data_IF_528470127572
#
_entry.id   IF_528470127572
#
_cell.length_a   1.000
_cell.length_b   1.000
_cell.length_c   1.000
_cell.angle_alpha   90.00
_cell.angle_beta   90.00
_cell.angle_gamma   90.00
#
_symmetry.space_group_name_H-M   'P 1'
#
loop_
_entity.id
_entity.type
_entity.pdbx_description
1 polymer ?
#
# COMPACT_ATOMS: atom_id res chain seq x y z
N UNK A 1 -12.52 -23.42 18.51
CA UNK A 1 -12.00 -22.54 17.46
C UNK A 1 -11.22 -21.52 18.49
N UNK A 2 -10.90 -21.51 19.77
CA UNK A 2 -9.52 -20.71 19.94
C UNK A 2 -8.12 -21.61 20.09
N UNK A 3 -7.86 -22.59 19.74
CA UNK A 3 -6.92 -23.17 19.02
C UNK A 3 -6.47 -23.25 17.99
N UNK A 4 -7.67 -22.92 16.65
CA UNK A 4 -7.18 -22.50 15.12
C UNK A 4 -6.73 -20.96 15.46
N UNK A 5 -7.33 -19.92 15.95
CA UNK A 5 -7.01 -18.68 16.56
C UNK A 5 -5.79 -18.51 17.27
N UNK A 6 -5.11 -18.90 17.77
CA UNK A 6 -4.13 -19.38 18.49
C UNK A 6 -2.74 -19.93 17.64
N UNK A 7 -3.48 -20.39 16.82
CA UNK A 7 -2.00 -21.16 16.08
C UNK A 7 -2.01 -20.23 15.11
N UNK A 8 -2.85 -19.50 14.43
CA UNK A 8 -2.78 -18.52 13.27
C UNK A 8 -2.25 -16.97 14.21
N UNK A 9 -2.92 -16.46 15.30
CA UNK A 9 -1.66 -15.22 15.55
C UNK A 9 -0.37 -15.77 15.44
N UNK A 10 0.17 -17.43 16.18
CA UNK A 10 1.41 -17.42 16.24
C UNK A 10 2.38 -17.30 14.87
N UNK A 11 1.87 -18.01 14.20
CA UNK A 11 1.82 -17.85 12.57
C UNK A 11 2.21 -16.44 11.92
N UNK A 12 1.38 -15.43 12.59
CA UNK A 12 1.31 -13.81 12.09
C UNK A 12 2.16 -13.59 13.03
N UNK A 13 2.35 -13.72 14.30
CA UNK A 13 3.69 -13.08 14.92
C UNK A 13 4.86 -13.45 14.69
N UNK A 14 5.07 -14.77 13.68
CA UNK A 14 6.74 -15.52 13.17
C UNK A 14 6.96 -14.62 11.99
N UNK A 15 5.52 -14.56 11.07
CA UNK A 15 5.93 -13.90 10.11
C UNK A 15 6.22 -12.35 10.26
N UNK A 16 5.32 -11.67 10.66
CA UNK A 16 5.79 -10.63 10.51
C UNK A 16 6.96 -10.03 11.78
N UNK A 17 7.55 -11.01 12.05
CA UNK A 17 8.75 -11.14 13.48
C UNK A 17 9.63 -10.37 12.90
N UNK A 18 10.88 -10.23 14.00
CA UNK A 18 12.07 -9.44 13.73
C UNK A 18 13.10 -9.57 12.42
N UNK A 19 12.93 -10.84 11.66
CA UNK A 19 13.57 -11.30 10.35
C UNK A 19 12.78 -10.72 9.24
N UNK A 20 11.57 -10.76 9.19
CA UNK A 20 10.85 -10.40 7.91
C UNK A 20 10.96 -8.57 7.72
N UNK A 21 10.88 -7.94 9.49
CA UNK A 21 10.86 -6.97 9.38
C UNK A 21 12.33 -6.01 8.78
N UNK A 22 13.33 -6.64 9.38
CA UNK A 22 14.71 -6.02 8.98
C UNK A 22 14.88 -6.43 7.69
N UNK A 23 14.55 -7.63 7.19
CA UNK A 23 14.19 -7.64 5.69
C UNK A 23 14.10 -6.49 4.73
N UNK A 24 12.14 -6.01 5.28
CA UNK A 24 11.95 -5.06 4.57
C UNK A 24 12.62 -3.58 4.75
N UNK A 25 13.29 -3.69 5.94
CA UNK A 25 13.78 -2.04 5.98
C UNK A 25 15.06 -2.16 5.63
N UNK A 26 15.63 -2.93 5.64
CA UNK A 26 17.17 -3.76 5.67
C UNK A 26 17.15 -3.35 3.80
N UNK A 27 16.62 -4.19 3.31
CA UNK A 27 16.64 -3.88 1.54
C UNK A 27 16.04 -2.34 1.20
N UNK A 28 15.41 -1.35 2.16
CA UNK A 28 15.27 -0.21 1.95
C UNK A 28 16.62 0.92 1.77
N UNK A 29 16.63 0.23 3.02
CA UNK A 29 18.23 1.12 3.82
C UNK A 29 19.20 0.78 2.34
N UNK A 30 19.67 -0.12 2.05
CA UNK A 30 20.26 -0.62 0.98
C UNK A 30 20.19 -0.25 -0.33
N UNK A 31 19.06 0.21 -0.30
CA UNK A 31 18.72 0.77 -2.30
C UNK A 31 18.79 2.20 -1.83
N UNK A 32 18.24 2.62 -0.49
CA UNK A 32 18.71 4.62 -0.17
C UNK A 32 20.16 4.76 -0.82
N UNK A 33 21.34 4.12 0.44
CA UNK A 33 22.50 4.35 0.13
C UNK A 33 23.24 3.88 -1.13
N UNK A 34 22.67 2.88 -1.82
CA UNK A 34 23.13 2.40 -3.03
C UNK A 34 22.73 3.37 -4.58
N UNK A 35 21.92 3.92 -4.17
CA UNK A 35 21.02 5.23 -5.42
C UNK A 35 21.61 6.38 -5.02
N UNK A 36 22.33 6.36 -3.91
CA UNK A 36 22.84 7.51 -4.03
C UNK A 36 21.43 8.70 -3.10
N UNK A 37 20.91 8.07 -2.22
CA UNK A 37 20.04 8.68 -1.49
C UNK A 37 18.43 9.49 -2.47
N UNK A 38 18.36 8.24 -3.60
CA UNK A 38 17.31 9.24 -4.60
C UNK A 38 16.29 9.58 -4.41
N UNK A 39 15.47 8.96 -3.11
CA UNK A 39 13.71 9.56 -2.52
C UNK A 39 14.10 11.01 -2.13
N UNK A 40 15.54 11.51 -1.46
CA UNK A 40 15.66 12.69 -1.33
C UNK A 40 15.95 13.65 -2.12
N UNK A 41 16.71 13.28 -3.26
CA UNK A 41 17.43 14.04 -4.56
C UNK A 41 16.38 14.30 -5.63
N UNK A 42 15.87 13.06 -6.02
CA UNK A 42 14.62 13.11 -7.20
C UNK A 42 13.42 13.51 -6.43
N UNK A 43 12.90 13.73 -5.22
CA UNK A 43 11.55 13.36 -5.19
C UNK A 43 10.84 14.25 -5.86
N UNK A 44 11.55 15.97 -6.16
CA UNK A 44 10.76 16.96 -6.46
C UNK A 44 10.54 17.08 -7.64
N UNK A 45 11.29 16.21 -8.68
CA UNK A 45 12.04 16.10 -9.91
C UNK A 45 10.75 14.63 -10.42
N UNK A 46 10.79 13.71 -9.34
CA UNK A 46 9.60 12.61 -9.39
C UNK A 46 8.09 13.38 -9.43
N UNK A 47 7.97 13.91 -8.43
CA UNK A 47 6.42 14.79 -8.39
C UNK A 47 6.13 15.77 -9.93
N UNK A 48 7.26 15.91 -10.39
CA UNK A 48 6.95 16.82 -11.32
C UNK A 48 6.65 15.81 -12.59
N UNK A 49 7.31 14.86 -12.58
CA UNK A 49 7.01 13.52 -13.24
C UNK A 49 5.71 13.23 -13.59
N UNK A 50 5.09 13.01 -12.11
CA UNK A 50 3.83 12.68 -11.99
C UNK A 50 2.26 13.36 -12.45
N UNK A 51 2.96 14.70 -12.50
CA UNK A 51 1.28 15.41 -13.01
C UNK A 51 2.31 16.39 -14.51
N UNK A 52 3.20 15.73 -14.94
CA UNK A 52 3.88 15.60 -16.39
C UNK A 52 2.77 15.13 -17.55
N UNK A 53 2.33 16.10 -18.44
CA UNK A 53 1.32 15.26 -19.74
C UNK A 53 2.45 14.45 -20.72
N UNK A 54 2.54 13.13 -20.36
CA UNK A 54 3.03 12.36 -21.52
C UNK A 54 2.90 12.63 -22.84
N UNK A 55 4.03 13.38 -23.48
CA UNK A 55 3.91 13.48 -24.77
C UNK A 55 3.95 13.01 -26.34
N UNK A 56 4.88 11.74 -25.81
CA UNK A 56 4.88 10.99 -27.04
C UNK A 56 3.90 9.57 -27.00
N UNK A 57 3.56 9.58 -28.19
CA UNK A 57 2.32 8.54 -28.93
C UNK A 57 2.85 7.22 -29.27
N UNK A 58 3.98 7.20 -28.98
CA UNK A 58 4.83 6.02 -29.23
C UNK A 58 5.44 4.49 -28.25
N UNK A 59 5.13 5.51 -27.05
CA UNK A 59 5.39 4.43 -25.93
C UNK A 59 4.56 3.44 -26.00
N UNK A 60 5.17 1.94 -25.28
CA UNK A 60 4.49 0.67 -24.91
C UNK A 60 3.76 1.01 -23.55
N UNK A 61 2.82 0.24 -23.73
CA UNK A 61 1.71 0.48 -22.29
C UNK A 61 0.54 0.44 -23.02
N UNK A 62 -0.50 0.24 -21.70
CA UNK A 62 -1.75 0.10 -21.60
C UNK A 62 -2.40 1.11 -21.41
N UNK A 63 -2.20 1.61 -20.01
CA UNK A 63 -2.29 3.29 -19.21
C UNK A 63 -1.54 4.29 -19.22
N UNK A 64 -1.62 5.77 -19.12
CA UNK A 64 -0.51 6.46 -18.62
C UNK A 64 -0.16 6.37 -17.54
N UNK A 65 1.08 6.93 -17.35
CA UNK A 65 2.22 6.80 -15.98
C UNK A 65 1.41 7.14 -14.70
N UNK A 66 0.27 8.40 -14.95
CA UNK A 66 -0.18 8.74 -13.87
C UNK A 66 -1.24 7.80 -13.48
N UNK A 67 -2.16 7.10 -14.60
CA UNK A 67 -3.42 6.04 -14.25
C UNK A 67 -2.53 4.65 -13.60
N UNK A 68 -1.69 4.41 -14.21
CA UNK A 68 -0.72 3.32 -13.23
C UNK A 68 -0.32 3.70 -11.93
N UNK A 69 -0.07 4.79 -11.61
CA UNK A 69 0.44 5.25 -10.27
C UNK A 69 -1.20 5.53 -9.59
N UNK A 70 -1.84 6.16 -9.87
CA UNK A 70 -3.73 5.98 -9.63
C UNK A 70 -3.93 4.64 -8.70
N UNK A 71 -3.89 3.61 -9.92
CA UNK A 71 -4.00 1.87 -9.86
C UNK A 71 -3.26 1.62 -8.79
N UNK A 72 -1.94 2.08 -8.51
CA UNK A 72 -1.32 1.64 -7.69
C UNK A 72 -1.94 2.30 -6.17
N UNK A 73 -1.75 3.48 -6.21
CA UNK A 73 -2.71 4.31 -5.16
C UNK A 73 -3.58 3.30 -4.42
N UNK A 74 -4.48 3.28 -5.80
CA UNK A 74 -6.45 2.72 -5.40
C UNK A 74 -6.08 1.22 -4.30
N UNK A 75 -5.16 0.62 -4.40
CA UNK A 75 -4.22 -0.53 -3.68
C UNK A 75 -4.32 -0.07 -2.68
N UNK A 76 -3.42 0.72 -2.45
CA UNK A 76 -2.25 1.05 -0.94
C UNK A 76 -3.46 2.11 -0.20
N UNK A 77 -4.08 3.23 -0.76
CA UNK A 77 -4.75 4.27 -0.03
C UNK A 77 -6.14 3.64 0.78
N UNK A 78 -6.36 2.76 1.61
CA UNK A 78 -7.01 2.11 2.02
C UNK A 78 -7.11 1.70 3.65
N UNK A 79 -8.26 0.86 4.21
CA UNK A 79 -8.10 0.81 5.49
C UNK A 79 -7.02 0.95 6.14
N UNK A 80 -5.50 0.79 5.54
CA UNK A 80 -4.36 1.12 6.05
C UNK A 80 -4.38 2.18 6.88
N UNK A 81 -4.88 3.25 5.89
CA UNK A 81 -4.34 4.34 6.30
C UNK A 81 -5.17 5.38 7.33
N UNK A 82 -6.10 4.44 7.57
CA UNK A 82 -7.47 4.57 8.86
C UNK A 82 -7.29 3.51 9.80
N UNK A 83 -7.86 2.42 9.62
CA UNK A 83 -7.87 1.73 10.75
C UNK A 83 -6.52 0.95 11.12
N UNK A 84 -4.90 1.11 10.03
CA UNK A 84 -3.56 0.43 9.99
C UNK A 84 -3.17 1.66 11.34
N UNK A 85 -3.40 2.88 11.29
CA UNK A 85 -2.70 3.95 11.73
C UNK A 85 -3.13 4.25 12.95
N UNK A 86 -4.73 3.90 13.45
CA UNK A 86 -5.04 3.85 14.42
C UNK A 86 -4.30 2.95 15.28
N UNK A 87 -4.30 1.37 14.70
CA UNK A 87 -4.17 0.29 15.50
C UNK A 87 -2.21 0.13 15.60
N UNK A 88 -1.56 0.64 14.81
CA UNK A 88 -0.42 1.06 14.66
C UNK A 88 -0.45 1.88 16.67
N UNK A 89 -1.05 3.38 16.34
CA UNK A 89 -0.46 4.29 17.62
C UNK A 89 -1.53 3.28 19.01
N UNK A 90 -2.71 2.67 18.57
CA UNK A 90 -2.90 1.84 19.88
C UNK A 90 -2.17 0.72 20.57
N UNK A 91 -1.26 0.06 19.55
CA UNK A 91 -0.22 -0.72 19.87
C UNK A 91 1.38 -0.59 19.95
N UNK A 92 1.78 0.22 19.61
CA UNK A 92 2.77 1.12 20.02
C UNK A 92 3.00 2.59 20.46
N UNK A 93 2.16 2.85 20.93
CA UNK A 93 1.86 4.40 21.46
C UNK A 93 2.28 5.45 20.28
N UNK A 94 1.97 6.86 20.25
CA UNK A 94 2.54 7.85 19.41
C UNK A 94 3.59 7.42 18.41
N UNK A 95 5.00 7.55 19.36
CA UNK A 95 5.82 7.09 18.97
C UNK A 95 5.73 5.83 17.76
N UNK A 96 4.86 4.84 17.48
CA UNK A 96 4.71 4.36 16.30
C UNK A 96 4.26 4.91 15.18
N UNK A 97 3.96 6.26 14.98
CA UNK A 97 4.38 7.17 14.38
C UNK A 97 5.18 7.63 13.50
N UNK A 98 5.82 7.53 14.02
CA UNK A 98 7.68 8.34 13.81
C UNK A 98 8.57 6.74 13.28
N UNK A 99 7.96 5.82 13.99
CA UNK A 99 8.55 4.52 12.92
C UNK A 99 8.12 4.48 11.47
N UNK A 100 6.43 4.43 11.35
CA UNK A 100 5.80 4.86 10.17
C UNK A 100 6.47 5.23 9.09
N UNK A 101 6.85 6.79 9.40
CA UNK A 101 7.91 7.54 8.60
C UNK A 101 9.04 6.90 8.16
N UNK A 102 9.83 6.04 9.22
CA UNK A 102 11.37 6.03 8.60
C UNK A 102 10.95 4.53 7.52
N UNK A 103 10.01 3.58 7.84
CA UNK A 103 9.41 2.38 7.13
C UNK A 103 9.33 3.46 5.29
N UNK A 104 8.70 4.58 5.62
CA UNK A 104 7.94 4.94 4.12
C UNK A 104 9.23 5.80 3.40
N UNK A 105 10.11 6.06 4.04
CA UNK A 105 11.45 6.85 3.53
C UNK A 105 11.84 6.28 3.03
N UNK A 106 12.55 4.79 3.70
CA UNK A 106 13.17 3.63 2.99
C UNK A 106 12.32 2.78 1.94
N UNK A 107 11.36 2.66 2.47
CA UNK A 107 10.33 2.53 1.35
C UNK A 107 10.29 2.53 -0.15
N UNK A 108 10.68 4.30 -0.04
CA UNK A 108 10.27 4.49 -1.55
C UNK A 108 11.42 4.25 -2.32
N UNK A 109 12.52 3.73 -1.50
CA UNK A 109 13.65 3.34 -2.54
C UNK A 109 13.29 1.99 -2.77
N UNK A 110 13.01 1.46 -2.26
CA UNK A 110 12.43 -0.52 -2.40
C UNK A 110 11.07 -0.04 -3.34
N UNK A 111 10.29 0.69 -3.50
CA UNK A 111 9.14 1.04 -4.57
C UNK A 111 9.57 1.24 -5.67
N UNK A 112 10.96 2.35 -5.66
CA UNK A 112 11.63 2.49 -6.94
C UNK A 112 12.08 1.34 -7.30
N UNK A 113 12.50 0.82 -7.13
CA UNK A 113 13.81 -0.55 -7.54
C UNK A 113 12.31 -1.75 -7.86
N UNK A 114 11.90 -2.12 -7.39
CA UNK A 114 10.64 -2.61 -7.43
C UNK A 114 9.89 -2.16 -9.01
N UNK A 115 8.96 -1.15 -8.76
CA UNK A 115 8.65 -0.89 -10.38
C UNK A 115 9.59 -0.63 -11.43
N UNK A 116 10.91 0.11 -11.20
CA UNK A 116 12.13 -0.54 -12.14
C UNK A 116 11.91 -1.73 -12.90
N UNK A 117 12.32 -2.87 -11.95
CA UNK A 117 12.53 -4.20 -12.56
C UNK A 117 10.91 -4.35 -12.56
N UNK A 118 10.09 -4.32 -12.65
CA UNK A 118 8.35 -4.18 -12.86
C UNK A 118 8.81 -4.12 -14.68
N UNK A 119 8.98 -2.69 -15.19
CA UNK A 119 9.26 -2.64 -16.46
C UNK A 119 10.02 -2.95 -17.15
N UNK A 120 11.43 -3.27 -17.14
CA UNK A 120 12.43 -3.45 -17.04
C UNK A 120 12.12 -4.97 -17.60
N UNK A 121 11.25 -5.99 -17.00
CA UNK A 121 10.93 -7.57 -17.06
C UNK A 121 9.74 -8.02 -17.61
N UNK A 122 9.09 -6.82 -18.14
CA UNK A 122 7.93 -6.84 -18.50
C UNK A 122 7.86 -7.42 -19.79
N UNK A 123 6.63 -8.04 -20.07
CA UNK A 123 6.54 -9.11 -21.41
C UNK A 123 4.84 -8.52 -22.02
N UNK A 124 4.68 -8.65 -23.02
CA UNK A 124 3.31 -8.69 -23.66
C UNK A 124 2.60 -10.07 -23.33
N UNK A 125 1.18 -9.97 -22.88
CA UNK A 125 0.28 -11.71 -23.28
C UNK A 125 -0.24 -11.88 -24.29
N UNK A 126 -0.82 -13.11 -24.64
CA UNK A 126 -1.76 -13.09 -25.62
C UNK A 126 -3.07 -12.79 -26.00
N UNK A 127 -3.59 -11.11 -25.29
CA UNK A 127 -4.28 -10.45 -25.65
C UNK A 127 -3.70 -9.01 -26.17
N UNK A 128 -2.69 -9.01 -25.95
CA UNK A 128 -1.70 -7.80 -26.43
C UNK A 128 -1.59 -6.69 -25.08
N UNK A 129 -2.18 -7.20 -24.17
CA UNK A 129 -1.68 -6.35 -22.78
C UNK A 129 -0.08 -6.66 -22.15
N UNK A 130 0.50 -5.43 -21.33
CA UNK A 130 1.48 -5.27 -21.00
C UNK A 130 1.12 -6.45 -19.39
N UNK A 131 2.22 -7.20 -18.95
CA UNK A 131 2.37 -7.85 -18.02
C UNK A 131 3.64 -7.82 -17.24
N UNK A 132 3.67 -7.59 -16.54
CA UNK A 132 4.96 -7.63 -15.33
C UNK A 132 4.76 -7.65 -14.07
N UNK A 133 5.54 -7.40 -13.33
CA UNK A 133 5.75 -7.44 -11.65
C UNK A 133 6.51 -8.44 -10.99
N UNK A 134 6.29 -9.00 -9.86
CA UNK A 134 7.64 -9.54 -9.06
C UNK A 134 7.57 -10.82 -9.67
N UNK A 135 6.75 -11.78 -10.30
CA UNK A 135 6.68 -13.23 -11.06
C UNK A 135 7.58 -12.68 -12.18
N UNK A 136 7.11 -11.81 -12.93
CA UNK A 136 8.03 -11.87 -14.41
C UNK A 136 9.73 -11.61 -13.80
N UNK A 137 9.81 -10.87 -13.30
CA UNK A 137 11.37 -10.45 -12.86
C UNK A 137 12.01 -11.30 -11.96
N UNK A 138 11.68 -12.30 -11.17
CA UNK A 138 11.87 -13.66 -10.47
C UNK A 138 12.21 -14.96 -11.82
N UNK A 139 11.01 -15.04 -12.23
CA UNK A 139 11.35 -15.91 -13.61
C UNK A 139 12.17 -14.91 -14.80
N UNK A 140 12.72 -14.09 -14.81
CA UNK A 140 13.07 -13.71 -16.57
C UNK A 140 14.90 -13.24 -15.88
N UNK A 141 14.70 -12.62 -15.02
CA UNK A 141 15.46 -11.55 -14.27
C UNK A 141 16.91 -12.50 -13.60
N UNK A 142 15.79 -13.25 -12.35
CA UNK A 142 16.31 -14.01 -11.27
C UNK A 142 16.54 -15.39 -11.86
N UNK A 143 15.56 -16.08 -12.92
CA UNK A 143 15.75 -16.88 -13.24
C UNK A 143 15.08 -18.54 -12.61
N UNK A 144 14.28 -17.92 -11.24
CA UNK A 144 13.84 -18.75 -10.75
C UNK A 144 12.35 -19.01 -10.53
N UNK A 145 11.72 -20.06 -11.43
CA UNK A 145 10.20 -20.07 -12.11
C UNK A 145 9.79 -20.13 -10.08
N UNK A 146 10.25 -20.95 -9.59
CA UNK A 146 9.65 -21.62 -8.35
C UNK A 146 9.23 -19.99 -7.27
N UNK A 147 10.35 -19.10 -7.45
CA UNK A 147 9.88 -18.23 -6.55
C UNK A 147 8.76 -17.10 -7.01
N UNK A 148 8.77 -17.15 -8.54
CA UNK A 148 7.87 -16.26 -9.28
C UNK A 148 6.40 -17.47 -8.81
N UNK A 149 6.77 -18.58 -9.20
CA UNK A 149 4.90 -19.45 -8.96
C UNK A 149 4.66 -19.32 -6.81
N UNK A 150 5.75 -18.98 -6.30
CA UNK A 150 5.45 -18.68 -4.95
C UNK A 150 4.68 -17.50 -4.61
N UNK A 151 5.47 -16.39 -5.22
CA UNK A 151 4.83 -15.16 -5.04
C UNK A 151 4.04 -14.91 -5.81
N UNK A 152 3.60 -15.63 -6.89
CA UNK A 152 2.24 -15.41 -7.77
C UNK A 152 0.77 -15.72 -6.99
N UNK A 153 1.02 -17.30 -6.43
CA UNK A 153 0.02 -18.06 -5.09
C UNK A 153 -0.34 -16.86 -4.14
N UNK A 154 1.09 -16.39 -3.37
CA UNK A 154 0.26 -15.61 -1.93
C UNK A 154 -0.23 -14.66 -2.78
N UNK A 155 0.34 -13.81 -3.98
CA UNK A 155 -0.29 -12.31 -3.83
C UNK A 155 -1.90 -12.72 -4.26
N UNK A 156 -2.27 -13.81 -5.15
CA UNK A 156 -3.21 -14.27 -5.58
C UNK A 156 -4.44 -14.40 -4.02
N UNK A 157 -3.40 -15.09 -3.01
CA UNK A 157 -4.11 -15.00 -1.96
C UNK A 157 -4.33 -14.17 -0.71
N UNK A 158 -3.92 -12.46 -0.93
CA UNK A 158 -3.98 -11.59 -0.62
C UNK A 158 -4.76 -10.85 -1.57
N UNK A 159 -5.51 -10.85 -2.84
CA UNK A 159 -6.01 -10.68 -3.60
C UNK A 159 -7.56 -10.88 -3.38
N UNK A 160 -7.47 -12.51 -3.14
CA UNK A 160 -8.53 -13.18 -3.04
C UNK A 160 -9.33 -13.40 -1.39
N UNK A 161 -8.54 -13.29 -0.44
CA UNK A 161 -8.62 -13.68 1.23
C UNK A 161 -7.73 -12.56 2.21
N UNK A 162 -6.94 -11.55 1.41
CA UNK A 162 -6.28 -11.34 2.48
C UNK A 162 -6.77 -9.43 2.40
N UNK A 163 -5.73 -8.17 2.50
CA UNK A 163 -6.46 -6.98 2.54
C UNK A 163 -7.14 -6.63 0.88
N UNK A 164 -7.23 -7.11 0.17
CA UNK A 164 -7.76 -6.85 -1.16
C UNK A 164 -9.31 -7.01 -1.25
N UNK A 165 -9.41 -7.86 -0.25
CA UNK A 165 -10.96 -8.09 -0.03
C UNK A 165 -11.92 -8.13 1.48
N UNK A 166 -11.86 -8.98 1.90
CA UNK A 166 -12.52 -8.93 3.16
C UNK A 166 -12.76 -7.90 4.10
N UNK A 167 -11.43 -7.20 4.73
CA UNK A 167 -10.87 -5.97 5.17
C UNK A 167 -11.26 -4.87 5.04
N UNK A 168 -11.47 -4.65 3.26
CA UNK A 168 -12.27 -3.61 2.79
C UNK A 168 -13.59 -3.82 2.73
N UNK A 169 -14.19 -5.08 1.84
CA UNK A 169 -15.86 -5.07 2.54
C UNK A 169 -16.63 -4.51 3.81
N UNK A 170 -15.55 -5.44 4.89
CA UNK A 170 -16.06 -5.66 6.09
C UNK A 170 -16.24 -3.69 6.63
N UNK A 171 -14.85 -3.12 6.38
CA UNK A 171 -15.07 -1.50 6.94
C UNK A 171 -16.18 -0.87 5.39
N UNK A 172 -16.40 -1.03 4.90
CA UNK A 172 -17.26 -0.30 4.05
C UNK A 172 -19.22 -0.80 4.57
N UNK A 173 -19.02 -2.12 5.36
CA UNK A 173 -20.67 -2.61 5.74
C UNK A 173 -20.50 -1.62 6.55
N UNK A 174 -19.60 -1.94 7.84
CA UNK A 174 -19.71 -1.58 9.20
C UNK A 174 -20.17 0.21 8.70
N UNK A 175 -18.95 0.74 8.06
CA UNK A 175 -19.30 1.64 8.04
C UNK A 175 -20.65 2.46 7.24
N UNK A 176 -21.25 1.93 6.30
CA UNK A 176 -22.59 2.21 5.64
C UNK A 176 -23.18 1.65 6.85
N UNK A 177 -23.22 0.55 7.86
CA UNK A 177 -24.62 0.35 8.38
C UNK A 177 -24.74 1.51 9.81
N UNK A 178 -23.09 1.85 10.27
CA UNK A 178 -23.55 3.18 11.28
C UNK A 178 -23.72 4.12 10.76
N UNK A 179 -23.39 5.01 9.26
CA UNK A 179 -23.50 6.06 9.34
C UNK A 179 -24.85 6.52 8.64
N UNK A 180 -25.00 5.34 7.50
CA UNK A 180 -26.17 5.56 6.60
C UNK A 180 -27.18 4.55 7.30
N UNK A 181 -27.70 3.62 8.43
CA UNK A 181 -28.61 2.91 8.59
C UNK A 181 -28.71 1.97 7.56
N UNK A 182 -27.95 1.71 6.28
CA UNK A 182 -28.22 0.59 5.44
C UNK A 182 -27.60 -1.05 6.16
N UNK A 183 -28.88 -1.79 5.62
CA UNK A 183 -28.08 -3.63 6.13
C UNK A 183 -26.88 -3.84 5.49
N UNK A 184 -26.43 -4.65 5.92
CA UNK A 184 -24.92 -5.49 5.59
C UNK A 184 -24.97 -5.64 4.28
N UNK A 185 -26.78 -6.44 3.74
CA UNK A 185 -26.76 -7.39 2.88
C UNK A 185 -27.07 -6.54 1.71
N UNK A 186 -27.50 -5.26 1.61
CA UNK A 186 -28.07 -4.42 0.59
C UNK A 186 -26.46 -3.72 0.45
N UNK A 187 -25.83 -3.28 1.37
CA UNK A 187 -24.57 -3.12 1.13
C UNK A 187 -23.63 -3.63 0.29
N UNK A 188 -23.49 -5.21 0.45
CA UNK A 188 -23.27 -5.70 -0.01
C UNK A 188 -23.29 -6.46 -1.19
N UNK A 189 -24.34 -6.34 -1.83
CA UNK A 189 -24.91 -6.08 -2.97
C UNK A 189 -24.74 -5.13 -3.84
N UNK A 190 -24.85 -3.75 -3.36
CA UNK A 190 -24.60 -2.57 -4.15
C UNK A 190 -22.88 -2.65 -4.22
N UNK A 191 -22.38 -3.09 -3.48
CA UNK A 191 -21.38 -2.89 -3.53
C UNK A 191 -20.24 -3.97 -4.60
N UNK A 192 -20.80 -5.13 -4.96
CA UNK A 192 -20.66 -6.39 -5.54
C UNK A 192 -20.98 -6.10 -7.35
N UNK A 193 -21.78 -5.29 -7.35
CA UNK A 193 -22.76 -4.67 -8.48
C UNK A 193 -21.60 -3.49 -9.04
N UNK A 194 -21.13 -2.57 -7.67
CA UNK A 194 -20.20 -1.21 -8.53
C UNK A 194 -18.90 -1.71 -8.58
N UNK A 195 -18.58 -3.02 -8.29
CA UNK A 195 -17.15 -3.70 -8.33
C UNK A 195 -17.17 -4.45 -9.61
N UNK A 196 -18.28 -4.92 -10.08
CA UNK A 196 -18.70 -6.06 -11.03
C UNK A 196 -18.61 -4.80 -12.45
N UNK A 197 -19.26 -4.00 -12.23
CA UNK A 197 -19.07 -2.92 -12.97
C UNK A 197 -17.98 -2.32 -13.47
N UNK A 198 -17.12 -2.07 -12.50
CA UNK A 198 -15.63 -1.46 -13.05
C UNK A 198 -14.65 -2.62 -13.34
N UNK A 199 -14.74 -3.45 -12.60
CA UNK A 199 -13.28 -4.40 -13.02
C UNK A 199 -13.65 -5.38 -13.95
N UNK A 200 -15.19 -5.65 -15.13
CA UNK A 200 -15.63 -6.44 -15.99
C UNK A 200 -14.95 -5.50 -17.46
N UNK A 201 -14.62 -4.27 -17.14
CA UNK A 201 -14.27 -3.88 -18.15
C UNK A 201 -12.46 -3.56 -18.03
N UNK A 202 -11.52 -4.82 -16.91
CA UNK A 202 -10.02 -5.00 -17.19
C UNK A 202 -9.28 -3.34 -16.77
N UNK A 203 -8.24 -3.48 -16.94
CA UNK A 203 -7.05 -2.31 -16.70
C UNK A 203 -7.56 -1.14 -17.13
N UNK A 204 -8.34 -0.64 -18.50
CA UNK A 204 -8.27 0.66 -18.68
C UNK A 204 -9.95 0.93 -17.73
N UNK A 205 -10.50 0.08 -17.50
CA UNK A 205 -11.64 0.80 -16.64
C UNK A 205 -11.28 1.13 -15.19
N UNK A 206 -10.46 -0.05 -14.61
CA UNK A 206 -9.77 0.42 -13.53
C UNK A 206 -9.09 1.62 -12.87
N UNK A 207 -7.80 1.73 -14.42
CA UNK A 207 -6.78 3.03 -13.98
C UNK A 207 -8.11 4.36 -14.48
N UNK A 208 -9.13 4.08 -15.07
CA UNK A 208 -10.26 5.40 -15.35
C UNK A 208 -10.81 6.02 -13.93
N UNK A 209 -11.19 4.83 -13.49
CA UNK A 209 -11.61 5.25 -12.25
C UNK A 209 -10.79 5.12 -10.92
N UNK A 210 -10.29 4.89 -11.43
CA UNK A 210 -8.97 5.08 -10.21
C UNK A 210 -8.03 6.14 -10.18
N UNK A 211 -8.02 6.72 -11.39
CA UNK A 211 -7.35 7.88 -12.03
C UNK A 211 -8.14 9.57 -11.47
N UNK A 212 -9.47 9.19 -11.34
CA UNK A 212 -10.25 10.22 -11.30
C UNK A 212 -10.80 10.27 -9.49
N UNK A 213 -11.40 9.03 -9.24
CA UNK A 213 -11.57 8.75 -7.56
C UNK A 213 -10.17 8.93 -6.72
N UNK A 214 -9.02 8.07 -6.78
CA UNK A 214 -8.23 8.63 -6.18
C UNK A 214 -7.48 9.43 -5.70
N UNK A 215 -7.06 10.61 -6.58
CA UNK A 215 -7.00 12.26 -6.34
C UNK A 215 -7.70 12.88 -5.24
N UNK A 216 -9.39 12.82 -5.72
CA UNK A 216 -10.12 13.31 -5.24
C UNK A 216 -10.87 12.99 -3.46
N UNK A 217 -10.54 11.38 -3.52
CA UNK A 217 -10.92 10.83 -2.01
C UNK A 217 -9.28 11.49 -1.09
N UNK A 218 -8.12 11.58 -2.06
CA UNK A 218 -7.31 11.41 -0.62
C UNK A 218 -7.41 13.67 -0.91
N UNK A 219 -7.94 14.16 -1.31
CA UNK A 219 -8.09 15.16 -1.40
C UNK A 219 -8.98 15.62 -0.13
N UNK A 220 -10.02 14.79 -0.32
CA UNK A 220 -10.89 15.10 0.89
C UNK A 220 -10.96 14.71 2.07
N UNK A 221 -9.78 13.38 2.21
CA UNK A 221 -9.66 13.09 3.55
C UNK A 221 -8.25 14.35 4.36
N UNK A 222 -7.46 14.33 3.52
CA UNK A 222 -6.40 15.39 3.71
C UNK A 222 -7.31 16.67 4.02
N UNK A 223 -8.05 17.09 3.52
CA UNK A 223 -9.07 18.23 3.63
C UNK A 223 -10.11 18.08 5.19
N UNK A 224 -10.32 16.99 5.22
CA UNK A 224 -11.23 16.58 6.45
C UNK A 224 -9.95 16.67 7.44
N UNK A 225 -8.74 16.19 7.33
CA UNK A 225 -7.82 15.77 9.07
C UNK A 225 -7.12 17.42 9.01
N UNK A 226 -7.31 18.14 7.80
CA UNK A 226 -6.29 19.50 7.99
C UNK A 226 -7.29 20.05 8.89
N UNK A 227 -8.73 19.98 8.66
CA UNK A 227 -9.81 20.63 9.33
C UNK A 227 -9.66 20.14 11.33
N UNK A 228 -9.56 18.96 11.44
CA UNK A 228 -9.24 18.57 12.66
C UNK A 228 -7.69 19.36 13.67
N UNK A 229 -6.49 19.50 12.45
CA UNK A 229 -5.50 19.67 12.66
C UNK A 229 -5.51 21.26 13.67
N UNK A 230 -6.04 21.90 12.24
CA UNK A 230 -6.58 23.62 12.45
C UNK A 230 -6.91 23.85 13.57
N UNK A 231 -8.34 23.45 13.65
CA UNK A 231 -9.27 23.47 15.17
C UNK A 231 -8.15 23.02 16.67
N UNK A 232 -7.14 22.29 16.33
CA UNK A 232 -6.24 21.82 17.37
C UNK A 232 -5.02 22.39 17.53
N UNK A 233 -4.91 23.38 17.06
CA UNK A 233 -3.67 23.98 16.17
C UNK A 233 -2.75 24.40 16.74
N UNK A 234 -3.25 25.20 18.49
CA UNK A 234 -1.99 25.07 19.58
C UNK A 234 -1.40 23.64 20.55
N UNK A 235 -1.88 22.79 19.77
CA UNK A 235 -1.20 21.46 20.53
C UNK A 235 -0.47 20.43 19.62
N UNK A 236 -0.36 21.48 18.20
CA UNK A 236 0.33 20.42 17.02
C UNK A 236 2.01 20.10 17.69
N UNK A 237 2.63 21.58 17.76
CA UNK A 237 4.03 20.94 18.18
C UNK A 237 4.29 20.09 19.78
N UNK A 238 3.15 20.22 20.67
CA UNK A 238 3.41 19.32 22.14
C UNK A 238 2.85 17.60 20.79
N UNK A 239 2.37 17.97 20.04
CA UNK A 239 1.76 16.04 19.25
C UNK A 239 3.39 15.83 18.67
N UNK A 240 3.81 16.87 17.60
CA UNK A 240 5.19 16.36 17.17
C UNK A 240 6.26 15.77 18.43
N UNK A 241 6.43 16.77 19.08
CA UNK A 241 7.51 16.74 20.17
C UNK A 241 7.11 15.13 20.69
N UNK A 242 5.83 14.87 20.97
CA UNK A 242 5.07 13.54 21.51
C UNK A 242 5.78 12.39 20.88
N UNK A 243 5.29 12.78 19.45
CA UNK A 243 5.50 11.49 18.65
C UNK A 243 6.89 10.77 18.69
N UNK A 244 8.09 12.53 18.37
CA UNK A 244 9.47 11.78 18.60
C UNK A 244 10.20 11.41 19.99
N UNK A 245 9.54 11.74 20.95
CA UNK A 245 9.90 11.56 22.28
C UNK A 245 9.42 9.61 22.38
N UNK A 246 8.45 9.64 22.53
CA UNK A 246 7.65 8.02 22.63
C UNK A 246 8.09 7.30 21.60
N UNK A 247 9.09 8.03 20.80
CA UNK A 247 9.46 6.84 19.77
C UNK A 247 10.67 6.23 20.63
N UNK A 248 11.12 6.69 21.43
CA UNK A 248 12.66 6.38 21.65
C UNK A 248 12.76 6.13 23.16
N UNK A 249 11.57 6.35 24.03
CA UNK A 249 11.41 6.42 25.02
C UNK A 249 10.13 5.22 25.25
N UNK A 250 10.14 4.63 26.61
CA UNK A 250 8.77 3.75 26.89
C UNK A 250 7.89 4.92 27.90
N UNK A 251 7.06 4.77 26.79
CA UNK A 251 5.54 5.90 27.51
C UNK A 251 5.17 4.97 28.74
N UNK A 252 6.00 5.27 29.96
CA UNK A 252 5.12 4.93 31.07
C UNK A 252 4.04 5.43 31.20
N UNK A 253 3.15 4.48 31.73
CA UNK A 253 1.70 4.21 31.94
C UNK A 253 1.27 5.92 32.73
N UNK A 254 0.71 6.81 31.67
CA UNK A 254 0.21 7.74 32.42
C UNK A 254 -1.35 7.67 32.29
N UNK A 255 -1.99 6.81 33.08
CA UNK A 255 -3.43 6.80 33.03
C UNK A 255 -3.91 5.06 32.19
N UNK A 256 -3.49 4.10 33.19
CA UNK A 256 -3.97 2.76 32.67
C UNK A 256 -3.35 2.26 31.06
N UNK A 257 -2.61 2.53 30.72
CA UNK A 257 -2.25 2.46 29.41
C UNK A 257 -0.86 1.34 29.76
N UNK A 258 -0.87 0.21 29.59
CA UNK A 258 0.34 -0.45 29.78
C UNK A 258 1.43 -0.09 28.76
N UNK A 259 2.63 0.22 29.36
CA UNK A 259 3.45 1.37 28.91
C UNK A 259 4.02 0.36 27.20
N UNK A 260 3.87 1.21 25.67
CA UNK A 260 4.44 0.28 24.77
C UNK A 260 5.72 0.35 25.38
N UNK A 261 6.09 -0.80 24.77
CA UNK A 261 7.59 -0.86 25.08
C UNK A 261 8.42 -0.18 23.68
N UNK A 262 9.60 0.04 23.64
CA UNK A 262 10.53 0.66 22.08
C UNK A 262 9.88 0.23 21.44
N UNK A 263 10.17 -1.39 21.45
CA UNK A 263 9.87 -2.80 20.15
C UNK A 263 8.45 -2.53 19.61
N UNK A 264 7.37 -2.42 20.68
CA UNK A 264 6.54 -2.34 19.94
C UNK A 264 5.88 -1.19 19.40
N UNK A 265 6.30 0.28 19.31
CA UNK A 265 6.31 1.27 18.64
C UNK A 265 7.33 0.74 17.39
N UNK A 266 8.26 0.46 17.36
CA UNK A 266 9.06 -0.15 15.98
C UNK A 266 8.03 -0.88 15.22
N UNK A 267 7.80 -2.21 15.94
CA UNK A 267 7.06 -3.41 15.34
C UNK A 267 6.01 -2.67 14.52
N UNK A 268 4.89 -2.44 15.62
CA UNK A 268 3.47 -2.11 15.26
C UNK A 268 4.17 -0.66 13.92
N UNK A 269 4.79 0.43 14.04
CA UNK A 269 4.67 1.33 13.31
C UNK A 269 5.07 1.02 11.87
N UNK A 270 6.58 -0.02 11.83
CA UNK A 270 6.91 -0.40 10.66
C UNK A 270 6.05 -1.84 9.92
N UNK A 271 5.50 -2.25 10.15
CA UNK A 271 4.78 -3.29 10.11
C UNK A 271 3.30 -2.42 9.77
N UNK A 272 2.91 -1.95 10.49
CA UNK A 272 1.39 -0.89 9.82
C UNK A 272 1.70 -0.20 8.43
N UNK A 273 2.96 0.47 8.81
CA UNK A 273 3.06 1.64 7.61
C UNK A 273 3.57 0.54 6.28
N UNK A 274 4.44 -0.64 6.45
CA UNK A 274 4.40 -1.33 5.30
C UNK A 274 2.79 -1.71 4.69
N UNK A 275 2.10 -2.40 5.60
CA UNK A 275 0.92 -2.70 5.31
C UNK A 275 0.29 -1.73 4.73
N UNK A 276 0.14 -0.62 4.87
CA UNK A 276 -0.09 0.65 4.13
C UNK A 276 -0.04 1.13 2.92
N UNK A 277 1.60 1.02 2.69
CA UNK A 277 2.12 1.60 1.79
C UNK A 277 2.66 0.30 0.62
N UNK A 278 2.73 -0.61 0.75
CA UNK A 278 2.98 -1.87 0.31
C UNK A 278 4.37 -1.89 -0.13
N UNK A 279 5.76 -1.24 0.45
CA UNK A 279 7.07 -0.92 -0.16
C UNK A 279 7.49 -2.20 0.29
N UNK A 280 8.01 -3.08 -0.27
CA UNK A 280 8.84 -4.42 -0.33
C UNK A 280 7.68 -5.39 -0.19
N UNK A 281 6.30 -5.03 -0.44
CA UNK A 281 5.37 -6.47 -0.82
C UNK A 281 5.12 -6.84 -2.48
N UNK A 282 5.78 -5.87 -3.67
CA UNK A 282 5.69 -6.66 -4.95
C UNK A 282 4.51 -6.51 -5.55
N UNK A 283 3.23 -6.06 -4.63
CA UNK A 283 2.03 -5.43 -5.37
C UNK A 283 2.11 -4.18 -6.58
N UNK A 284 2.49 -3.05 -6.12
CA UNK A 284 2.44 -1.96 -7.46
C UNK A 284 3.10 -2.34 -8.11
N UNK A 285 4.65 -2.97 -8.51
CA UNK A 285 4.83 -3.41 -9.30
C UNK A 285 4.17 -3.66 -10.81
N UNK A 286 2.86 -4.66 -10.27
CA UNK A 286 2.21 -4.83 -11.41
C UNK A 286 1.55 -3.71 -12.05
N UNK A 287 1.00 -3.14 -11.51
CA UNK A 287 0.16 -1.49 -12.25
C UNK A 287 1.34 -1.14 -13.05
N UNK A 288 2.36 -0.22 -12.29
CA UNK A 288 3.65 -0.07 -12.88
C UNK A 288 3.91 -0.45 -14.43
N UNK A 289 3.83 -2.08 -14.43
CA UNK A 289 4.58 -2.48 -15.83
C UNK A 289 3.11 -2.34 -16.86
N UNK A 290 2.02 -1.91 -16.66
CA UNK A 290 0.88 -1.60 -17.70
C UNK A 290 1.45 0.02 -17.65
N UNK A 291 2.29 0.68 -17.45
CA UNK A 291 2.60 2.32 -17.57
C UNK A 291 2.68 2.52 -19.07
N UNK A 292 2.22 3.35 -20.42
CA UNK A 292 3.07 3.70 -21.05
C UNK A 292 4.45 4.54 -20.71
N UNK A 293 5.58 3.85 -21.10
CA UNK A 293 7.00 4.44 -20.42
C UNK A 293 8.14 3.88 -21.65
N UNK A 294 8.83 5.06 -21.94
CA UNK A 294 10.21 4.37 -22.52
C UNK A 294 11.22 4.21 -22.14
N UNK A 295 11.17 4.23 -20.57
CA UNK A 295 12.07 4.51 -19.75
C UNK A 295 11.48 3.75 -18.21
N UNK A 296 12.16 2.40 -17.77
CA UNK A 296 12.06 1.82 -16.43
C UNK A 296 12.30 2.09 -15.12
N UNK A 297 13.29 3.70 -15.23
CA UNK A 297 13.64 4.63 -14.28
C UNK A 297 12.60 5.75 -14.06
N UNK A 298 12.10 6.38 -15.39
CA UNK A 298 10.85 7.67 -15.00
C UNK A 298 10.11 6.46 -14.51
N UNK A 299 9.30 5.36 -14.95
CA UNK A 299 8.32 5.14 -14.39
C UNK A 299 8.79 4.28 -12.53
N UNK A 300 9.89 4.05 -12.11
CA UNK A 300 10.17 3.74 -11.41
C UNK A 300 10.44 5.03 -10.16
N UNK A 301 10.92 6.32 -10.83
CA UNK A 301 10.52 7.37 -10.24
C UNK A 301 9.25 7.91 -9.47
N UNK A 302 8.14 7.55 -10.72
CA UNK A 302 6.72 8.15 -10.21
C UNK A 302 6.23 6.69 -9.17
N UNK A 303 6.47 5.96 -9.34
CA UNK A 303 6.00 5.04 -8.65
C UNK A 303 6.91 5.10 -7.12
N UNK A 304 7.29 5.73 -6.71
CA UNK A 304 7.71 6.44 -5.47
C UNK A 304 7.10 6.75 -4.69
N UNK A 305 6.74 7.93 -5.45
CA UNK A 305 6.01 8.87 -5.17
C UNK A 305 4.65 8.64 -4.27
N UNK A 306 4.24 7.26 -4.75
CA UNK A 306 3.02 6.29 -4.00
C UNK A 306 3.20 6.08 -2.68
N UNK A 307 4.61 5.87 -2.08
CA UNK A 307 4.65 5.54 -0.56
C UNK A 307 5.09 7.18 -0.09
N UNK A 308 5.20 7.90 -0.63
CA UNK A 308 5.09 9.33 0.00
C UNK A 308 3.61 9.90 -0.12
N UNK A 309 2.74 9.42 -0.77
CA UNK A 309 1.34 10.30 -1.00
C UNK A 309 0.79 9.43 0.37
N UNK A 310 1.07 7.75 0.38
CA UNK A 310 0.16 7.00 1.21
C UNK A 310 0.93 7.40 2.64
N UNK A 311 2.03 7.10 3.10
CA UNK A 311 2.49 7.31 4.75
C UNK A 311 2.97 8.75 4.62
N UNK A 312 3.47 9.18 4.09
CA UNK A 312 4.25 10.45 4.85
C UNK A 312 2.93 11.41 4.55
N UNK A 313 1.97 11.63 3.60
CA UNK A 313 0.91 12.41 4.06
C UNK A 313 -0.15 11.78 4.40
N UNK A 314 -0.84 11.15 4.18
CA UNK A 314 -1.68 10.48 4.52
C UNK A 314 -2.16 9.51 5.93
N UNK A 315 -1.31 9.12 6.13
CA UNK A 315 -1.26 8.32 7.60
C UNK A 315 -0.39 9.75 8.06
N UNK A 316 0.38 10.30 8.07
CA UNK A 316 0.47 11.38 9.37
C UNK A 316 -0.35 12.03 8.97
N UNK A 317 -1.39 12.83 8.33
CA UNK A 317 -2.69 13.33 8.79
C UNK A 317 -3.98 12.39 9.87
N UNK A 318 -3.62 11.31 9.77
CA UNK A 318 -4.38 10.18 10.62
C UNK A 318 -3.73 10.46 11.97
N UNK A 319 -2.06 9.91 12.07
CA UNK A 319 -1.80 9.60 13.20
C UNK A 319 -2.00 11.80 13.99
N UNK A 320 -1.64 12.72 13.58
CA UNK A 320 -1.37 14.28 14.16
C UNK A 320 -3.21 14.18 14.63
N UNK A 321 -4.35 13.28 13.48
CA UNK A 321 -5.69 13.70 14.47
C UNK A 321 -5.85 13.04 15.76
N UNK A 322 -5.70 11.60 15.48
CA UNK A 322 -5.61 10.79 16.73
C UNK A 322 -4.94 11.31 18.02
N UNK A 323 -3.41 11.91 17.57
CA UNK A 323 -2.53 12.31 19.06
C UNK A 323 -3.09 13.80 19.32
N UNK A 324 -3.24 14.65 18.34
CA UNK A 324 -4.26 15.88 18.76
C UNK A 324 -5.22 15.81 19.64
N UNK A 325 -5.73 14.89 19.09
CA UNK A 325 -7.52 15.14 20.00
C UNK A 325 -7.17 13.69 20.87
N UNK A 326 -6.30 13.12 21.71
CA UNK A 326 -6.07 12.33 22.92
C UNK A 326 -6.83 11.01 22.45
N UNK A 327 -8.08 10.94 21.15
CA UNK A 327 -8.45 9.83 20.99
C UNK A 327 -7.70 8.27 21.15
N UNK A 328 -5.88 8.50 21.15
CA UNK A 328 -5.21 7.06 20.61
C UNK A 328 -5.14 6.92 22.42
N UNK A 329 -5.59 7.19 23.44
CA UNK A 329 -6.07 7.19 25.14
C UNK A 329 -7.01 6.35 25.46
N UNK A 330 -7.75 6.76 23.91
CA UNK A 330 -9.48 6.11 24.51
C UNK A 330 -9.35 4.62 24.47
N UNK A 331 -10.56 3.92 24.81
CA UNK A 331 -10.75 2.82 24.78
C UNK A 331 -11.00 2.51 23.13
N UNK A 332 -11.20 2.74 22.31
CA UNK A 332 -11.55 2.77 20.95
C UNK A 332 -10.25 1.87 19.95
N UNK A 333 -10.60 1.26 18.91
CA UNK A 333 -9.64 0.51 18.40
C UNK A 333 -10.03 0.74 16.62
N UNK A 334 -8.97 0.83 16.27
CA UNK A 334 -9.44 0.86 14.32
C UNK A 334 -10.00 2.08 14.26
N UNK A 335 -10.78 1.97 13.40
CA UNK A 335 -12.38 2.35 12.73
C UNK A 335 -12.92 3.52 13.85
N UNK A 336 -13.01 3.00 14.65
CA UNK A 336 -13.71 4.04 16.11
C UNK A 336 -12.88 4.76 16.43
N UNK A 337 -11.75 4.29 16.85
CA UNK A 337 -10.84 5.25 17.80
C UNK A 337 -10.56 6.64 16.42
N UNK A 338 -10.67 6.80 15.16
CA UNK A 338 -10.19 7.22 13.99
C UNK A 338 -11.64 8.56 14.14
N UNK A 339 -12.67 7.53 13.79
CA UNK A 339 -13.91 8.69 14.35
C UNK A 339 -14.88 8.56 15.30
N UNK A 340 -14.01 8.82 16.30
CA UNK A 340 -14.00 9.54 17.71
C UNK A 340 -12.68 10.80 18.08
N UNK A 341 -11.71 10.40 17.34
CA UNK A 341 -10.57 11.67 16.95
C UNK A 341 -11.45 12.46 16.44
N UNK A 342 -12.22 12.41 14.94
CA UNK A 342 -12.75 13.42 14.33
C UNK A 342 -14.03 13.89 15.03
N UNK A 343 -14.81 13.01 16.00
CA UNK A 343 -16.00 13.58 16.35
C UNK A 343 -16.01 15.06 17.59
N UNK A 344 -14.24 14.56 17.99
CA UNK A 344 -13.87 15.35 19.26
C UNK A 344 -13.01 16.32 18.80
N UNK A 345 -12.26 16.27 17.79
CA UNK A 345 -11.47 17.73 17.19
C UNK A 345 -11.95 18.49 15.96
N UNK A 346 -13.69 18.24 15.80
CA UNK A 346 -14.15 18.94 15.31
C UNK A 346 -15.41 19.65 15.85
N UNK A 347 -15.64 19.25 17.15
CA UNK A 347 -16.41 19.44 18.36
C UNK A 347 -18.03 18.92 17.24
N UNK A 348 -17.83 18.10 16.95
CA UNK A 348 -19.06 17.97 15.78
C UNK A 348 -19.46 16.18 15.91
N UNK A 349 -20.53 16.12 16.48
CA UNK A 349 -20.78 14.29 16.81
C UNK A 349 -21.03 13.39 15.44
N UNK A 350 -22.10 14.33 14.77
CA UNK A 350 -22.04 13.76 13.49
C UNK A 350 -21.14 13.72 12.52
N UNK A 351 -20.75 15.24 12.12
CA UNK A 351 -20.45 15.31 10.82
C UNK A 351 -18.61 14.64 11.12
N UNK A 352 -18.32 14.72 12.00
CA UNK A 352 -16.95 14.64 12.10
C UNK A 352 -16.78 12.92 11.96
N UNK A 353 -18.09 11.53 12.47
CA UNK A 353 -18.28 10.32 12.17
C UNK A 353 -18.12 10.02 10.84
N UNK A 354 -19.28 11.12 10.24
CA UNK A 354 -19.46 10.86 8.67
C UNK A 354 -18.40 10.94 7.94
N UNK A 355 -17.50 11.87 7.86
CA UNK A 355 -16.04 12.24 7.42
C UNK A 355 -15.16 11.13 7.10
N UNK A 356 -15.13 10.39 8.03
CA UNK A 356 -14.52 9.26 8.39
C UNK A 356 -15.23 8.30 7.59
N UNK A 357 -16.03 7.98 7.92
CA UNK A 357 -17.26 6.87 6.70
C UNK A 357 -17.00 6.91 5.96
N UNK A 358 -17.08 8.19 5.27
CA UNK A 358 -17.47 8.62 3.62
C UNK A 358 -16.05 7.96 3.06
N UNK A 359 -14.70 8.69 3.59
CA UNK A 359 -13.51 8.07 3.45
C UNK A 359 -13.12 6.81 3.44
N UNK A 360 -13.71 6.26 4.28
CA UNK A 360 -13.21 4.13 4.53
C UNK A 360 -13.98 4.13 3.35
N UNK A 361 -15.20 4.51 3.17
CA UNK A 361 -15.98 3.36 1.90
C UNK A 361 -15.38 3.92 0.65
N UNK A 362 -14.81 4.90 0.33
CA UNK A 362 -13.71 5.00 -1.09
C UNK A 362 -12.87 4.72 -0.71
N UNK A 363 -12.00 4.79 0.59
CA UNK A 363 -10.41 4.09 0.29
C UNK A 363 -10.81 2.41 0.06
N UNK A 364 -11.45 1.82 0.98
CA UNK A 364 -11.70 0.20 0.81
C UNK A 364 -12.18 -0.01 -0.35
N UNK A 365 -13.25 0.73 -1.34
CA UNK A 365 -13.83 0.08 -2.52
C UNK A 365 -12.54 0.66 -3.81
N UNK A 366 -11.80 1.40 -3.37
CA UNK A 366 -10.70 1.67 -4.47
C UNK A 366 -9.69 0.51 -4.45
N UNK A 367 -9.15 -0.20 -3.27
CA UNK A 367 -8.38 -1.07 -2.99
C UNK A 367 -9.30 -2.16 -3.64
N UNK A 368 -10.18 -2.69 -3.46
CA UNK A 368 -10.71 -3.99 -3.61
C UNK A 368 -10.74 -3.81 -5.23
N UNK A 369 -11.02 -2.52 -5.96
CA UNK A 369 -10.75 -2.00 -7.40
C UNK A 369 -8.76 -2.96 -7.73
N UNK A 370 -8.04 -2.14 -7.07
CA UNK A 370 -6.66 -2.52 -7.38
C UNK A 370 -6.38 -4.37 -7.27
N UNK A 371 -6.44 -4.43 -5.95
CA UNK A 371 -6.15 -5.72 -5.85
C UNK A 371 -7.18 -6.81 -6.84
N UNK A 372 -8.46 -6.42 -6.99
CA UNK A 372 -9.04 -7.31 -8.24
C UNK A 372 -7.97 -7.31 -9.55
N UNK A 373 -7.21 -5.86 -9.91
CA UNK A 373 -6.53 -5.91 -10.94
C UNK A 373 -4.79 -7.02 -10.65
N UNK A 374 -4.62 -7.03 -9.34
CA UNK A 374 -3.37 -7.93 -9.07
C UNK A 374 -3.61 -9.31 -8.66
N UNK A 375 -4.90 -9.37 -8.87
CA UNK A 375 -5.03 -10.93 -8.54
C UNK A 375 -5.58 -11.44 -9.86
N UNK A 376 -5.48 -10.54 -11.16
CA UNK A 376 -6.16 -10.73 -12.30
C UNK A 376 -4.57 -11.42 -13.05
N UNK A 377 -3.66 -10.30 -12.76
CA UNK A 377 -2.54 -10.40 -13.13
C UNK A 377 -1.62 -12.15 -12.99
N UNK A 378 -2.01 -12.19 -11.53
CA UNK A 378 -1.48 -13.26 -10.74
C UNK A 378 -2.11 -14.33 -11.34
N UNK A 379 -3.04 -14.55 -11.90
CA UNK A 379 -3.80 -15.80 -12.56
C UNK A 379 -3.35 -15.52 -13.84
N UNK A 380 -3.22 -14.59 -14.85
CA UNK A 380 -2.68 -14.68 -16.23
C UNK A 380 -1.22 -15.17 -15.89
N UNK A 381 -0.49 -14.91 -14.95
CA UNK A 381 0.84 -15.20 -14.81
C UNK A 381 0.51 -17.46 -14.53
N UNK A 382 -0.18 -17.48 -13.75
CA UNK A 382 -0.41 -19.33 -13.29
C UNK A 382 -1.03 -20.44 -14.64
N UNK A 383 -2.06 -19.57 -15.24
CA UNK A 383 -3.27 -20.35 -15.69
C UNK A 383 -3.45 -19.63 -16.77
N UNK A 384 -2.90 -18.53 -17.59
CA UNK A 384 -3.20 -17.69 -18.64
C UNK A 384 -4.47 -16.74 -18.92
N UNK A 385 -4.38 -16.12 -19.94
CA UNK A 385 -5.44 -15.04 -19.94
C UNK A 385 -6.74 -16.41 -20.13
N UNK A 386 -6.71 -17.27 -20.61
CA UNK A 386 -8.35 -17.69 -20.41
C UNK A 386 -9.19 -17.81 -18.89
N UNK A 387 -8.26 -17.86 -17.65
CA UNK A 387 -8.50 -18.05 -16.46
C UNK A 387 -9.15 -16.24 -15.93
N UNK A 388 -8.88 -15.55 -16.53
CA UNK A 388 -9.48 -14.08 -16.04
C UNK A 388 -11.20 -13.57 -15.86
N UNK A 389 -12.20 -14.53 -17.00
CA UNK A 389 -13.47 -14.52 -16.67
C UNK A 389 -13.77 -15.11 -15.16
N UNK A 390 -13.07 -17.04 -15.56
CA UNK A 390 -13.21 -17.35 -13.90
C UNK A 390 -12.92 -17.00 -12.19
N UNK A 391 -11.98 -16.17 -12.84
CA UNK A 391 -11.46 -15.42 -11.15
C UNK A 391 -12.14 -14.06 -10.96
N UNK A 392 -12.65 -13.38 -11.87
CA UNK A 392 -13.16 -12.53 -11.66
C UNK A 392 -14.91 -12.92 -11.21
N UNK A 393 -15.83 -13.96 -11.94
CA UNK A 393 -16.86 -14.45 -11.18
C UNK A 393 -16.15 -14.77 -9.58
N UNK A 394 -15.38 -15.64 -9.41
CA UNK A 394 -15.08 -16.37 -8.28
C UNK A 394 -14.88 -14.96 -7.16
N UNK A 395 -14.15 -14.02 -7.79
CA UNK A 395 -13.99 -12.62 -6.64
C UNK A 395 -15.01 -11.75 -6.10
N UNK A 396 -16.01 -11.66 -7.42
CA UNK A 396 -17.52 -11.09 -7.11
C UNK A 396 -18.02 -12.10 -6.04
N UNK A 397 -17.81 -13.27 -6.39
CA UNK A 397 -18.85 -14.42 -5.31
C UNK A 397 -18.19 -13.60 -3.76
N UNK A 398 -16.33 -13.84 -3.80
CA UNK A 398 -16.10 -13.42 -2.42
C UNK A 398 -16.04 -12.23 -1.73
N UNK A 399 -16.53 -10.76 -2.52
CA UNK A 399 -16.62 -9.34 -2.44
C UNK A 399 -18.40 -9.94 -1.61
N UNK A 400 -19.32 -10.91 -2.21
CA UNK A 400 -20.65 -10.29 -2.16
C UNK A 400 -20.73 -11.51 -0.65
N UNK A 401 -20.03 -12.76 -0.46
CA UNK A 401 -20.01 -13.34 0.55
C UNK A 401 -19.05 -12.70 1.46
N UNK A 402 -18.50 -11.46 1.67
CA UNK A 402 -17.91 -10.75 3.09
C UNK A 402 -18.91 -10.27 3.87
N UNK A 403 -20.19 -10.15 3.31
CA UNK A 403 -21.20 -9.81 4.37
C UNK A 403 -21.46 -11.04 5.47
N UNK A 404 -21.08 -11.90 5.63
CA UNK A 404 -21.42 -13.25 5.74
C UNK A 404 -20.14 -13.63 6.79
N UNK A 405 -18.77 -13.14 6.48
CA UNK A 405 -17.80 -13.65 6.77
C UNK A 405 -17.39 -12.98 8.52
N UNK A 406 -16.97 -13.56 9.41
CA UNK A 406 -16.32 -13.05 10.98
C UNK A 406 -14.98 -12.46 10.75
N UNK A 407 -14.96 -11.51 11.33
CA UNK A 407 -13.90 -10.29 11.15
C UNK A 407 -12.08 -10.76 11.50
N UNK A 408 -12.26 -11.43 12.94
CA UNK A 408 -11.07 -11.70 13.90
C UNK A 408 -9.90 -12.81 12.94
N UNK A 409 -10.78 -13.89 12.58
CA UNK A 409 -9.81 -14.68 11.62
C UNK A 409 -9.27 -14.49 10.39
N UNK A 410 -10.55 -13.45 9.80
CA UNK A 410 -9.95 -12.65 8.04
C UNK A 410 -8.78 -12.02 8.24
N UNK A 411 -8.84 -10.88 9.39
CA UNK A 411 -7.61 -9.80 9.45
C UNK A 411 -6.07 -10.77 9.89
N UNK A 412 -6.10 -12.09 10.72
CA UNK A 412 -4.60 -12.62 10.88
C UNK A 412 -4.62 -13.40 9.60
N UNK A 413 -5.49 -14.00 9.05
CA UNK A 413 -4.81 -14.85 7.15
C UNK A 413 -4.48 -13.43 6.57
N UNK A 414 -5.61 -12.29 6.62
CA UNK A 414 -4.95 -11.43 5.51
C UNK A 414 -3.67 -11.18 5.98
N UNK A 415 -3.27 -10.86 7.38
CA UNK A 415 -1.84 -10.33 7.61
C UNK A 415 -0.87 -11.23 7.68
N UNK A 416 -0.80 -12.84 7.69
CA UNK A 416 -0.22 -13.59 6.99
C UNK A 416 -0.06 -14.00 5.82
N UNK A 417 -0.62 -13.92 5.12
CA UNK A 417 -0.88 -13.93 3.16
C UNK A 417 0.15 -12.54 2.56
N UNK A 418 0.03 -11.53 3.25
CA UNK A 418 0.68 -10.22 3.00
C UNK A 418 2.03 -10.59 3.31
N UNK A 419 2.01 -11.09 4.50
CA UNK A 419 3.70 -11.17 5.02
C UNK A 419 4.28 -11.75 3.95
N UNK A 420 4.06 -12.92 3.95
CA UNK A 420 5.01 -13.88 2.82
C UNK A 420 4.92 -13.48 1.56
N UNK A 421 4.23 -13.10 1.08
CA UNK A 421 4.00 -12.51 -0.41
C UNK A 421 5.41 -11.30 -0.67
N UNK A 422 5.40 -10.88 0.56
CA UNK A 422 7.37 -9.96 1.03
C UNK A 422 8.29 -10.71 -0.07
N UNK A 423 8.69 -12.05 1.06
CA UNK A 423 9.96 -13.05 0.97
C UNK A 423 10.30 -13.72 -0.22
N UNK A 424 9.89 -13.88 -1.47
CA UNK A 424 9.96 -13.72 -3.08
C UNK A 424 10.25 -12.80 -3.38
N UNK A 425 9.52 -11.45 -3.26
CA UNK A 425 10.08 -9.93 -3.94
C UNK A 425 11.15 -9.94 -3.37
N UNK A 426 11.40 -9.45 -2.38
CA UNK A 426 12.59 -9.20 -1.53
C UNK A 426 13.88 -10.08 -1.79
N UNK A 427 13.76 -11.23 -1.81
CA UNK A 427 14.75 -12.06 -2.30
C UNK A 427 15.38 -11.61 -3.66
N UNK A 428 14.23 -11.32 -4.57
CA UNK A 428 14.44 -10.36 -6.18
C UNK A 428 15.07 -9.64 -6.24
N UNK A 429 14.29 -8.62 -5.39
CA UNK A 429 15.01 -7.41 -5.21
C UNK A 429 16.50 -7.48 -5.19
N UNK A 430 16.78 -7.75 -3.78
CA UNK A 430 18.18 -8.06 -3.46
C UNK A 430 19.30 -8.96 -4.41
N UNK A 431 18.66 -10.19 -4.95
CA UNK A 431 19.31 -10.65 -6.83
C UNK A 431 19.88 -9.73 -7.64
N UNK A 432 18.59 -8.94 -7.73
CA UNK A 432 18.57 -8.03 -8.88
C UNK A 432 19.27 -6.72 -8.80
N UNK A 433 19.84 -6.60 -7.82
CA UNK A 433 20.50 -4.47 -7.44
C UNK A 433 21.67 -4.45 -8.02
N UNK A 434 22.31 -4.91 -8.75
CA UNK A 434 22.77 -4.85 -9.94
C UNK A 434 22.21 -4.22 -11.00
N UNK A 435 21.44 -4.66 -11.76
CA UNK A 435 20.33 -4.37 -12.59
C UNK A 435 19.52 -2.41 -12.19
N UNK A 436 18.95 -3.11 -10.84
CA UNK A 436 18.48 -1.25 -10.40
C UNK A 436 19.64 -0.39 -10.49
N UNK A 437 20.90 -0.65 -9.68
CA UNK A 437 21.66 0.44 -10.01
C UNK A 437 22.07 0.71 -11.01
N UNK A 438 22.72 -0.09 -12.11
CA UNK A 438 23.02 0.43 -13.27
C UNK A 438 22.37 1.09 -14.45
N UNK A 439 20.68 0.38 -14.51
CA UNK A 439 19.65 1.34 -15.23
C UNK A 439 19.60 2.93 -14.66
N UNK A 440 19.23 2.99 -13.07
CA UNK A 440 19.88 4.29 -12.33
C UNK A 440 20.80 4.95 -13.02
N UNK A 441 22.18 4.78 -12.94
CA UNK A 441 23.27 4.94 -13.25
C UNK A 441 23.05 5.65 -14.76
N UNK A 442 22.83 4.86 -15.73
CA UNK A 442 22.84 5.01 -16.98
C UNK A 442 21.72 6.33 -17.73
N UNK A 443 20.60 6.13 -16.37
CA UNK A 443 19.97 6.94 -16.56
C UNK A 443 20.12 8.55 -16.20
N UNK A 444 20.97 8.78 -15.59
CA UNK A 444 21.07 10.04 -14.80
C UNK A 444 22.54 9.99 -15.06
N UNK A 445 23.44 9.66 -15.72
CA UNK A 445 24.56 9.98 -16.29
C UNK A 445 25.16 9.18 -17.63
N UNK A 446 24.71 9.78 -18.75
CA UNK A 446 24.24 8.79 -19.87
C UNK A 446 25.58 8.93 -20.81
N UNK A 447 26.90 10.06 -20.43
CA UNK A 447 28.03 10.27 -21.45
C UNK A 447 28.99 9.00 -20.70
N UNK A 448 28.23 8.03 -19.60
CA UNK A 448 29.34 6.67 -18.95
C UNK A 448 29.46 5.98 -20.43
N UNK A 449 28.54 5.88 -21.17
CA UNK A 449 28.45 4.94 -22.47
C UNK A 449 29.43 5.03 -23.52
N UNK A 450 30.33 6.29 -23.65
CA UNK A 450 31.35 6.58 -24.52
C UNK A 450 32.06 6.33 -24.00
N UNK A 451 32.41 5.91 -22.53
CA UNK A 451 34.28 5.51 -22.13
C UNK A 451 34.28 4.21 -22.27
N UNK A 452 33.38 3.49 -21.85
CA UNK A 452 33.12 1.87 -22.36
C UNK A 452 33.43 1.30 -23.49
N UNK A 453 32.40 2.19 -24.49
CA UNK A 453 33.21 1.89 -26.18
C UNK A 453 34.09 1.75 -26.56
N UNK A 454 34.65 3.13 -25.88
CA UNK A 454 36.54 3.21 -26.77
C UNK A 454 36.87 2.71 -26.01
N UNK A 455 37.12 1.94 -24.92
CA UNK A 455 37.77 1.07 -24.09
C UNK A 455 38.04 0.00 -24.24
N UNK A 456 37.02 -0.60 -25.13
CA UNK A 456 37.20 -2.17 -25.72
C UNK A 456 37.46 -2.15 -27.19
N UNK A 457 37.68 -1.31 -27.95
CA UNK A 457 38.60 -0.37 -29.34
C UNK A 457 39.52 -0.22 -29.06
N UNK A 458 40.38 0.27 -27.73
CA UNK A 458 42.05 0.44 -27.69
C UNK A 458 42.43 -1.07 -26.77
#
# INVERSE_FOLDING_TARGET
>A
MNDLQSLLQTIDSFVWGPPLLILLVGTGVYFTFSLGLIQFKHLPTALAMVFSKDKSTQQQGDVSSFAALCTALSATIGTGNIVGVATAIKLGGPGALFWMWLAALFGMATKYAECLLAVKYRKVDDKGQMVGGPMYYLQYGVGSKALAIMFAIFALGVACFGIGTFPQVNAILDASEISLGVSREISASVLTLLVAFVTLGGINSIASVAGKVVPAMALFYVLACLSVIIMNADQLLNAIELVLVSAFTSTAATGGFLGASIMLAIQSGIARGVFSNESGLGSAPMAAAAAKTDSCVKQGLISMTGTFFDTIVICTMTGLALILTGAWQSDFAGAAMTTHAFAVGLQADTLGPMLVSVGLMFFAFTTILGWNYYGERCVVFLLGTKAILPYKIIFLALVASGAFMQLDMIWILADIVNGLMAIPNLIGLIALRHVVIEETKLFFNPSSQSDDFDAVKA
#
